data_IF_332487217543
#
_entry.id   IF_332487217543
#
_cell.length_a   1.000
_cell.length_b   1.000
_cell.length_c   1.000
_cell.angle_alpha   90.00
_cell.angle_beta   90.00
_cell.angle_gamma   90.00
#
_symmetry.space_group_name_H-M   'P 1'
#
loop_
_entity.id
_entity.type
_entity.pdbx_description
1 polymer ?
#
# COMPACT_ATOMS: atom_id res chain seq x y z
N UNK A 1 38.09 -27.23 -16.70
CA UNK A 1 38.01 -26.15 -15.45
C UNK A 1 36.33 -25.51 -15.71
N UNK A 2 35.48 -25.81 -14.70
CA UNK A 2 33.94 -25.03 -15.26
C UNK A 2 34.32 -23.82 -14.15
N UNK A 3 34.52 -22.85 -14.77
CA UNK A 3 33.44 -21.47 -13.56
C UNK A 3 32.17 -21.63 -13.93
N UNK A 4 31.46 -21.83 -12.69
CA UNK A 4 30.24 -21.26 -12.99
C UNK A 4 30.23 -20.23 -12.07
N UNK A 5 29.41 -18.65 -12.39
CA UNK A 5 29.68 -17.82 -12.13
C UNK A 5 28.26 -17.79 -11.12
N UNK A 6 28.61 -18.22 -10.08
CA UNK A 6 27.43 -17.94 -9.09
C UNK A 6 26.86 -16.66 -8.55
N UNK A 7 25.75 -15.84 -9.27
CA UNK A 7 24.99 -14.65 -9.01
C UNK A 7 24.41 -14.55 -8.17
N UNK A 8 25.07 -13.98 -7.14
CA UNK A 8 24.52 -13.54 -5.57
C UNK A 8 23.38 -12.17 -6.16
N UNK A 9 22.08 -12.95 -5.40
CA UNK A 9 21.27 -11.95 -5.75
C UNK A 9 21.15 -10.83 -4.51
N UNK A 10 21.12 -9.95 -4.86
CA UNK A 10 21.41 -8.67 -3.69
C UNK A 10 19.72 -8.71 -3.38
N UNK A 11 19.99 -8.82 -1.92
CA UNK A 11 18.62 -8.60 -1.58
C UNK A 11 18.73 -7.17 -1.23
N UNK A 12 17.04 -6.76 -2.07
CA UNK A 12 17.33 -4.96 -2.13
C UNK A 12 16.43 -4.65 -0.55
N UNK A 13 17.14 -3.86 0.01
CA UNK A 13 16.91 -3.10 1.29
C UNK A 13 15.58 -2.91 1.44
N UNK A 14 14.22 -3.10 2.22
CA UNK A 14 13.02 -2.01 2.32
C UNK A 14 12.80 -1.85 3.08
N UNK A 15 12.34 -0.37 3.20
CA UNK A 15 12.16 0.21 4.24
C UNK A 15 10.47 0.68 3.83
N UNK A 16 9.54 0.06 5.00
CA UNK A 16 8.15 -0.07 5.26
C UNK A 16 7.61 1.54 6.30
N UNK A 17 7.07 1.98 5.99
CA UNK A 17 6.24 2.69 6.50
C UNK A 17 4.47 2.75 6.83
N UNK A 18 4.62 2.55 8.30
CA UNK A 18 3.26 1.98 8.60
C UNK A 18 2.09 3.54 9.37
N UNK A 19 1.39 3.37 8.70
CA UNK A 19 0.31 5.28 9.12
C UNK A 19 -1.08 3.88 9.73
N UNK A 20 -1.07 4.44 11.16
CA UNK A 20 -2.35 4.08 11.69
C UNK A 20 -3.18 5.08 12.14
N UNK A 21 -4.94 4.09 11.91
CA UNK A 21 -5.58 5.76 12.23
C UNK A 21 -6.80 5.14 13.26
N UNK A 22 -7.63 5.83 14.13
CA UNK A 22 -8.47 5.57 14.86
C UNK A 22 -10.06 5.53 14.36
N UNK A 23 -10.32 5.40 12.85
CA UNK A 23 -10.93 5.63 12.16
C UNK A 23 -12.66 4.64 12.27
N UNK A 24 -13.43 4.72 11.73
CA UNK A 24 -14.10 3.80 11.31
C UNK A 24 -13.87 2.20 11.14
N UNK A 25 -12.52 2.40 10.59
CA UNK A 25 -12.35 0.96 10.06
C UNK A 25 -12.78 -0.23 8.43
N UNK A 26 -12.98 -0.80 8.16
CA UNK A 26 -14.35 -0.98 6.99
C UNK A 26 -13.61 -2.68 7.23
N UNK A 27 -14.27 -3.83 6.55
CA UNK A 27 -14.00 -5.04 6.63
C UNK A 27 -12.77 -5.78 5.48
N UNK A 28 -11.40 -6.56 6.15
CA UNK A 28 -11.20 -7.08 5.47
C UNK A 28 -11.04 -7.40 3.63
N UNK A 29 -12.56 -7.41 3.59
CA UNK A 29 -12.62 -8.14 1.86
C UNK A 29 -12.62 -6.85 0.98
N UNK A 30 -12.96 -5.49 1.68
CA UNK A 30 -12.86 -4.44 0.43
C UNK A 30 -11.52 -3.77 0.47
N UNK A 31 -10.40 -4.73 0.44
CA UNK A 31 -9.08 -4.24 0.44
C UNK A 31 -8.94 -3.96 -1.07
N UNK A 32 -9.02 -4.65 -1.93
CA UNK A 32 -8.80 -4.27 -3.00
C UNK A 32 -9.45 -2.99 -4.00
N UNK A 33 -10.41 -2.75 -3.21
CA UNK A 33 -12.17 -2.19 -3.91
C UNK A 33 -11.23 -0.56 -3.16
N UNK A 34 -10.79 -0.32 -1.90
CA UNK A 34 -10.52 1.00 -1.88
C UNK A 34 -9.51 1.72 -2.10
N UNK A 35 -9.05 0.71 -3.05
CA UNK A 35 -7.52 1.66 -4.23
C UNK A 35 -8.31 1.80 -5.11
N UNK A 36 -9.37 1.58 -5.87
CA UNK A 36 -9.60 1.58 -7.43
C UNK A 36 -10.20 3.52 -7.69
N UNK A 37 -9.74 3.84 -8.78
CA UNK A 37 -10.27 5.01 -8.76
C UNK A 37 -12.09 5.01 -8.20
N UNK A 38 -12.48 6.70 -7.92
CA UNK A 38 -13.76 7.14 -7.62
C UNK A 38 -14.73 5.68 -6.62
N UNK A 39 -13.65 4.70 -6.32
CA UNK A 39 -14.78 3.60 -5.25
C UNK A 39 -14.51 4.64 -3.66
N UNK A 40 -15.74 4.42 -3.18
CA UNK A 40 -15.76 4.49 -1.62
C UNK A 40 -16.69 3.51 -0.81
N UNK A 41 -16.09 3.10 0.30
CA UNK A 41 -16.82 2.19 1.12
C UNK A 41 -18.34 2.88 1.83
N UNK A 42 -18.14 4.10 2.40
CA UNK A 42 -19.36 5.11 2.56
C UNK A 42 -19.75 5.80 1.60
N UNK A 43 -20.96 6.12 2.05
CA UNK A 43 -21.61 7.33 1.30
C UNK A 43 -21.23 8.48 1.00
N UNK A 44 -21.16 8.70 -0.20
CA UNK A 44 -21.13 10.30 -0.19
C UNK A 44 -21.85 11.82 1.39
N UNK A 45 -22.59 11.27 1.69
CA UNK A 45 -23.16 12.30 2.66
C UNK A 45 -22.46 11.86 3.86
N UNK A 46 -21.67 10.75 4.14
CA UNK A 46 -21.44 10.36 5.06
C UNK A 46 -19.73 10.84 5.59
N UNK A 47 -18.73 11.06 4.23
CA UNK A 47 -17.78 11.57 4.44
C UNK A 47 -17.25 12.86 3.28
N UNK A 48 -16.56 13.66 3.56
CA UNK A 48 -15.59 14.05 1.98
C UNK A 48 -14.71 14.23 1.14
N UNK A 49 -15.15 13.99 0.14
CA UNK A 49 -13.85 13.13 -0.85
C UNK A 49 -14.02 12.74 -2.07
N UNK A 50 -13.18 12.68 -2.47
CA UNK A 50 -13.32 12.36 -4.58
C UNK A 50 -13.12 10.80 -4.35
N UNK A 51 -12.12 10.03 -3.54
CA UNK A 51 -12.30 8.54 -3.45
C UNK A 51 -10.84 8.21 -4.00
N UNK A 52 -9.93 9.38 -4.58
CA UNK A 52 -9.02 9.40 -5.27
C UNK A 52 -7.40 9.12 -4.64
N UNK A 53 -7.39 9.39 -3.06
CA UNK A 53 -6.41 9.32 -2.53
C UNK A 53 -5.56 8.04 -2.12
N UNK A 54 -6.13 6.85 -2.09
CA UNK A 54 -5.36 5.55 -2.03
C UNK A 54 -4.79 4.98 -3.43
N UNK A 55 -6.06 5.31 -4.60
CA UNK A 55 -5.49 4.96 -5.73
C UNK A 55 -4.38 5.36 -6.21
N UNK A 56 -3.63 7.11 -5.83
CA UNK A 56 -3.13 7.58 -6.04
C UNK A 56 -1.52 7.32 -5.07
N UNK A 57 -2.03 6.89 -3.88
CA UNK A 57 -0.91 6.30 -2.90
C UNK A 57 -0.50 5.17 -3.49
N UNK A 58 -0.95 4.10 -3.59
CA UNK A 58 -0.50 2.90 -4.63
C UNK A 58 -0.40 3.04 -6.14
N UNK A 59 -0.34 4.01 -6.68
CA UNK A 59 0.35 4.13 -8.07
C UNK A 59 1.83 4.98 -7.78
N UNK A 60 1.59 5.40 -6.34
CA UNK A 60 3.12 6.73 -6.17
C UNK A 60 4.21 5.40 -5.96
N UNK A 61 3.81 4.36 -4.68
CA UNK A 61 4.26 3.29 -4.64
C UNK A 61 4.93 2.14 -5.38
N UNK A 62 4.25 2.05 -6.16
CA UNK A 62 4.52 1.12 -7.37
C UNK A 62 5.31 1.68 -8.38
N UNK A 63 5.41 2.85 -8.50
CA UNK A 63 6.38 3.71 -9.61
C UNK A 63 7.39 3.61 -8.77
N UNK A 64 7.95 3.80 -7.49
CA UNK A 64 8.87 3.41 -6.80
C UNK A 64 9.48 2.04 -6.44
N UNK A 65 8.88 1.16 -7.35
CA UNK A 65 9.33 -0.28 -7.12
C UNK A 65 8.58 -1.07 -6.09
N UNK A 66 7.78 -0.41 -5.34
CA UNK A 66 7.65 -0.79 -4.19
C UNK A 66 5.90 -1.17 -4.39
N UNK A 67 4.93 -1.42 -2.83
CA UNK A 67 3.74 -1.70 -2.64
C UNK A 67 3.18 -0.82 -1.59
N UNK A 68 1.87 -0.55 -1.57
CA UNK A 68 1.16 -0.88 -0.42
C UNK A 68 0.24 -1.74 -0.16
N UNK A 69 -0.01 -1.96 1.16
CA UNK A 69 -1.50 -2.76 1.57
C UNK A 69 -2.01 -2.35 2.87
N UNK A 70 -2.48 -2.55 3.37
CA UNK A 70 -4.02 -2.56 4.74
C UNK A 70 -4.21 -3.44 5.61
N UNK A 71 -4.60 -3.09 6.75
CA UNK A 71 -4.96 -4.06 7.72
C UNK A 71 -6.17 -2.54 8.29
N UNK A 72 -7.58 -3.30 8.10
CA UNK A 72 -8.52 -2.56 8.79
C UNK A 72 -9.34 -4.00 9.60
N UNK A 73 -10.31 -3.41 10.11
CA UNK A 73 -11.21 -4.16 11.22
C UNK A 73 -12.37 -2.78 11.53
N UNK A 74 -13.79 -3.18 11.15
CA UNK A 74 -14.62 -2.30 11.44
C UNK A 74 -14.74 -2.16 12.92
N UNK A 75 -14.52 -0.50 13.47
CA UNK A 75 -14.83 -0.10 14.24
C UNK A 75 -13.73 0.08 15.34
N UNK A 76 -12.23 -0.21 14.40
CA UNK A 76 -11.04 -0.27 15.20
C UNK A 76 -10.00 0.92 14.46
N UNK A 77 -10.61 1.25 13.65
CA UNK A 77 -9.40 2.31 12.37
C UNK A 77 -8.50 1.22 11.49
N UNK A 78 -7.99 1.58 10.97
CA UNK A 78 -7.24 0.90 9.97
C UNK A 78 -5.55 1.34 9.65
N UNK A 79 -4.99 0.22 9.41
CA UNK A 79 -3.12 0.86 9.24
C UNK A 79 -2.91 0.09 7.71
N UNK A 80 -2.71 1.14 7.16
CA UNK A 80 -1.64 1.34 6.16
C UNK A 80 0.23 1.30 6.26
N UNK A 81 0.30 0.88 5.10
CA UNK A 81 1.86 -0.03 5.09
C UNK A 81 1.97 -0.19 3.64
N UNK A 82 3.38 1.00 3.36
CA UNK A 82 3.84 1.32 1.96
C UNK A 82 5.41 0.58 2.48
N UNK A 83 5.33 -0.38 1.58
CA UNK A 83 6.56 -0.90 1.06
C UNK A 83 7.93 -0.35 0.11
N UNK A 84 9.14 0.32 0.45
CA UNK A 84 9.48 0.90 -0.45
C UNK A 84 11.23 0.38 -0.69
N UNK A 85 11.73 -0.26 -1.81
CA UNK A 85 12.91 -0.13 -1.95
C UNK A 85 13.95 1.29 -1.38
N UNK A 86 15.32 0.71 -0.52
CA UNK A 86 16.14 1.80 -0.25
C UNK A 86 16.95 2.13 -1.21
N UNK A 87 17.44 1.14 -2.36
CA UNK A 87 18.98 1.55 -3.54
C UNK A 87 18.27 1.59 -4.45
N UNK A 88 16.63 2.08 -4.85
CA UNK A 88 16.22 1.90 -6.37
C UNK A 88 16.75 2.88 -7.24
N UNK A 89 17.96 2.74 -8.01
CA UNK A 89 18.66 3.76 -9.17
C UNK A 89 17.56 4.07 -9.85
N UNK A 90 17.39 4.84 -10.10
CA UNK A 90 15.76 5.94 -10.62
C UNK A 90 16.62 5.50 -11.98
#
# INVERSE_FOLDING_TARGET
MHSQSDGVAIESEICQITVEDNGIGFAQKYVDRIFHIFQRLHGRQEYQGTGMGLAICRKIAERHHGNITVQSTPGQGAKFMVKLPINGNL
#
